data_IF_253108515636
#
_entry.id   IF_253108515636
#
_cell.length_a   1.000
_cell.length_b   1.000
_cell.length_c   1.000
_cell.angle_alpha   90.00
_cell.angle_beta   90.00
_cell.angle_gamma   90.00
#
_symmetry.space_group_name_H-M   'P 1'
#
loop_
_entity.id
_entity.type
_entity.pdbx_description
1 polymer ?
#
# COMPACT_ATOMS: atom_id res chain seq x y z
N UNK A 1 -27.82 -6.49 -13.10
CA UNK A 1 -26.72 -6.80 -12.05
C UNK A 1 -25.92 -6.05 -13.15
N UNK A 2 -24.78 -5.19 -12.28
CA UNK A 2 -23.59 -4.71 -13.39
C UNK A 2 -22.27 -5.82 -12.84
N UNK A 3 -21.85 -6.76 -14.37
CA UNK A 3 -20.87 -7.63 -14.26
C UNK A 3 -19.69 -6.85 -13.39
N UNK A 4 -19.44 -5.51 -13.40
CA UNK A 4 -18.44 -5.11 -12.75
C UNK A 4 -18.31 -4.96 -10.93
N UNK A 5 -19.62 -4.79 -10.65
CA UNK A 5 -20.27 -5.29 -9.56
C UNK A 5 -19.95 -6.47 -8.62
N UNK A 6 -20.77 -7.34 -9.62
CA UNK A 6 -20.56 -9.34 -9.65
C UNK A 6 -18.82 -9.68 -9.39
N UNK A 7 -18.35 -9.12 -9.71
CA UNK A 7 -16.51 -9.40 -10.62
C UNK A 7 -15.66 -8.54 -8.71
N UNK A 8 -16.56 -7.11 -8.78
CA UNK A 8 -15.46 -6.93 -7.33
C UNK A 8 -16.18 -7.63 -5.85
N UNK A 9 -17.69 -8.01 -6.34
CA UNK A 9 -17.99 -8.70 -4.79
C UNK A 9 -17.36 -9.98 -4.59
N UNK A 10 -16.87 -10.96 -5.99
CA UNK A 10 -16.17 -11.96 -5.60
C UNK A 10 -14.58 -11.98 -5.80
N UNK A 11 -14.37 -10.60 -5.73
CA UNK A 11 -12.80 -10.55 -5.57
C UNK A 11 -12.62 -10.10 -4.54
N UNK A 12 -13.29 -9.71 -3.88
CA UNK A 12 -13.11 -9.25 -1.78
C UNK A 12 -13.26 -10.36 -1.69
N UNK A 13 -14.30 -11.35 -1.85
CA UNK A 13 -14.89 -12.40 -0.96
C UNK A 13 -13.02 -13.61 -1.04
N UNK A 14 -12.70 -13.29 -2.33
CA UNK A 14 -11.48 -14.31 -2.55
C UNK A 14 -10.54 -13.91 -1.72
N UNK A 15 -10.03 -12.29 -2.00
CA UNK A 15 -9.15 -11.63 -1.04
C UNK A 15 -9.07 -12.23 0.50
N UNK A 16 -10.74 -12.05 0.85
CA UNK A 16 -10.97 -12.48 2.60
C UNK A 16 -10.45 -14.43 3.04
N UNK A 17 -10.74 -14.83 1.84
CA UNK A 17 -10.43 -16.45 1.76
C UNK A 17 -8.90 -16.28 2.28
N UNK A 18 -8.07 -15.47 0.93
CA UNK A 18 -6.64 -15.46 0.95
C UNK A 18 -5.78 -15.35 2.49
N UNK A 19 -6.32 -14.45 3.12
CA UNK A 19 -6.23 -13.88 4.18
C UNK A 19 -6.10 -15.02 5.26
N UNK A 20 -7.45 -15.19 5.14
CA UNK A 20 -7.50 -16.92 6.37
C UNK A 20 -6.45 -17.29 5.92
N UNK A 21 -6.52 -17.85 4.63
CA UNK A 21 -5.49 -18.89 4.29
C UNK A 21 -4.12 -19.05 4.48
N UNK A 22 -3.65 -17.51 4.66
CA UNK A 22 -2.18 -16.75 5.24
C UNK A 22 -2.46 -17.39 6.75
N UNK A 23 -3.14 -16.60 7.37
CA UNK A 23 -3.40 -16.75 8.86
C UNK A 23 -3.28 -18.45 8.90
N UNK A 24 -4.06 -19.39 8.93
CA UNK A 24 -4.13 -20.74 9.15
C UNK A 24 -2.72 -21.78 8.54
N UNK A 25 -2.16 -21.21 7.62
CA UNK A 25 -0.90 -21.94 6.97
C UNK A 25 0.07 -21.52 7.66
N UNK A 26 0.59 -20.18 8.21
CA UNK A 26 1.66 -19.84 9.24
C UNK A 26 0.97 -20.10 10.59
N UNK A 27 -0.05 -20.71 10.98
CA UNK A 27 -0.66 -20.60 12.45
C UNK A 27 -0.68 -19.62 13.40
N UNK A 28 -0.62 -18.13 12.72
CA UNK A 28 -0.29 -17.19 13.40
C UNK A 28 -1.81 -17.21 14.35
N UNK A 29 -3.12 -18.07 14.03
CA UNK A 29 -4.13 -17.58 14.85
C UNK A 29 -3.33 -18.00 16.48
N UNK A 30 -2.23 -19.09 16.51
CA UNK A 30 -1.59 -19.31 17.92
C UNK A 30 -1.33 -17.63 18.08
N UNK A 31 -0.73 -16.63 17.64
CA UNK A 31 0.13 -15.55 18.07
C UNK A 31 1.64 -15.94 18.72
N UNK A 32 2.08 -16.59 18.00
CA UNK A 32 3.66 -16.99 18.39
C UNK A 32 4.51 -15.56 18.38
N UNK A 33 5.14 -15.30 19.20
CA UNK A 33 5.92 -14.13 19.45
C UNK A 33 7.29 -13.94 18.76
N UNK A 34 7.62 -15.29 18.17
CA UNK A 34 8.75 -15.49 16.94
C UNK A 34 8.51 -16.67 15.85
N UNK A 35 9.29 -16.37 14.64
CA UNK A 35 8.90 -17.19 13.76
C UNK A 35 10.25 -17.49 12.86
N UNK A 36 10.75 -18.65 12.19
CA UNK A 36 11.55 -18.56 11.52
C UNK A 36 11.44 -17.67 10.49
N UNK A 37 12.82 -17.10 10.13
CA UNK A 37 12.88 -15.89 8.74
C UNK A 37 12.07 -16.56 7.56
N UNK A 38 12.71 -17.76 7.24
CA UNK A 38 11.67 -18.20 5.70
C UNK A 38 10.66 -18.44 5.82
N UNK A 39 9.85 -18.81 7.03
CA UNK A 39 7.99 -18.46 7.18
C UNK A 39 8.03 -17.38 6.95
N UNK A 40 8.67 -16.53 7.63
CA UNK A 40 7.95 -15.09 7.62
C UNK A 40 8.27 -14.73 6.44
N UNK A 41 9.47 -14.73 6.09
CA UNK A 41 9.80 -14.15 4.27
C UNK A 41 8.54 -14.68 3.42
N UNK A 42 8.38 -16.17 3.30
CA UNK A 42 7.23 -16.54 2.59
C UNK A 42 5.65 -15.98 2.80
N UNK A 43 5.56 -16.12 4.14
CA UNK A 43 4.48 -15.46 4.86
C UNK A 43 3.64 -13.77 4.41
N UNK A 44 5.08 -13.28 4.41
CA UNK A 44 5.15 -11.62 3.86
C UNK A 44 5.18 -11.80 2.48
N UNK A 45 5.87 -12.50 1.88
CA UNK A 45 5.59 -12.29 -0.30
C UNK A 45 4.09 -12.37 -0.68
N UNK A 46 3.33 -13.86 0.73
CA UNK A 46 2.18 -13.62 -0.18
C UNK A 46 1.15 -12.44 0.22
N UNK A 47 1.35 -12.52 1.76
CA UNK A 47 0.59 -11.51 2.09
C UNK A 47 0.60 -9.62 1.49
N UNK A 48 2.08 -9.60 0.67
CA UNK A 48 1.87 -8.70 0.06
C UNK A 48 1.50 -8.55 -1.29
N UNK A 49 1.30 -10.23 -2.15
CA UNK A 49 0.66 -9.98 -3.16
C UNK A 49 -0.88 -10.08 -3.09
N UNK A 50 -1.38 -10.36 -1.54
CA UNK A 50 -2.87 -10.07 -1.34
C UNK A 50 -3.23 -8.72 -0.91
N UNK A 51 -2.51 -8.05 -0.56
CA UNK A 51 -2.39 -6.33 -0.19
C UNK A 51 -2.70 -6.15 -1.58
N UNK A 52 -1.75 -6.37 -2.49
CA UNK A 52 -1.64 -5.66 -3.89
C UNK A 52 -2.87 -5.69 -4.64
N UNK A 53 -3.35 -6.70 -4.69
CA UNK A 53 -4.36 -7.43 -5.28
C UNK A 53 -5.87 -6.49 -4.48
N UNK A 54 -5.55 -6.45 -3.39
CA UNK A 54 -6.59 -5.36 -2.56
C UNK A 54 -6.83 -4.02 -2.81
N UNK A 55 -5.52 -3.24 -3.14
CA UNK A 55 -5.10 -2.13 -3.43
C UNK A 55 -6.08 -2.15 -4.55
N UNK A 56 -5.87 -3.13 -5.39
CA UNK A 56 -6.37 -2.74 -7.19
C UNK A 56 -7.19 -3.05 -7.15
N UNK A 57 -8.12 -4.13 -6.10
CA UNK A 57 -10.16 -3.76 -6.15
C UNK A 57 -10.37 -2.42 -5.34
N UNK A 58 -9.58 -2.13 -4.60
CA UNK A 58 -10.05 -1.10 -3.98
C UNK A 58 -10.24 0.29 -5.01
N UNK A 59 -8.80 0.52 -5.75
CA UNK A 59 -8.55 1.31 -6.78
C UNK A 59 -9.78 1.25 -7.86
N UNK A 60 -10.13 -0.16 -8.44
CA UNK A 60 -11.13 -0.33 -9.34
C UNK A 60 -12.71 0.02 -8.66
N UNK A 61 -12.82 -0.14 -7.50
CA UNK A 61 -14.19 0.10 -7.15
C UNK A 61 -13.87 1.81 -6.90
N UNK A 62 -13.25 2.56 -6.00
CA UNK A 62 -13.10 3.93 -6.73
C UNK A 62 -13.47 4.38 -7.68
N UNK A 63 -12.71 3.77 -8.94
CA UNK A 63 -13.17 4.50 -10.45
C UNK A 63 -14.86 4.32 -10.51
N UNK A 64 -15.53 3.62 -10.34
CA UNK A 64 -16.91 2.92 -10.06
C UNK A 64 -17.68 4.28 -9.54
N UNK A 65 -17.13 4.95 -8.31
CA UNK A 65 -17.76 6.10 -7.76
C UNK A 65 -17.92 7.27 -8.48
N UNK A 66 -19.22 7.70 -8.91
CA UNK A 66 -19.63 9.06 -8.86
C UNK A 66 -19.16 9.92 -7.62
N UNK A 67 -18.31 10.56 -7.27
CA UNK A 67 -18.31 11.60 -6.01
C UNK A 67 -18.73 12.77 -6.71
N UNK A 68 -19.27 13.54 -5.71
CA UNK A 68 -19.96 14.67 -5.71
C UNK A 68 -18.38 15.57 -6.26
N UNK A 69 -18.83 17.05 -6.67
CA UNK A 69 -17.91 18.01 -7.06
C UNK A 69 -16.90 17.87 -5.12
N UNK A 70 -15.69 18.19 -5.53
CA UNK A 70 -14.61 18.53 -4.49
C UNK A 70 -15.30 20.09 -3.51
N UNK A 71 -15.55 19.93 -2.81
CA UNK A 71 -15.76 21.32 -1.83
C UNK A 71 -14.46 22.01 -2.20
N UNK A 72 -14.56 23.06 -1.89
CA UNK A 72 -12.73 23.64 -1.81
C UNK A 72 -13.02 23.80 -0.19
N UNK A 73 -12.10 23.07 0.35
CA UNK A 73 -11.86 22.99 1.30
C UNK A 73 -11.06 24.50 1.56
N UNK A 74 -11.81 25.46 1.37
CA UNK A 74 -10.92 26.87 2.26
C UNK A 74 -9.80 26.25 2.97
N UNK A 75 -8.29 26.57 2.28
CA UNK A 75 -7.44 27.14 3.11
C UNK A 75 -7.01 27.01 4.49
N UNK A 76 -7.18 26.44 5.35
CA UNK A 76 -7.43 26.67 6.99
C UNK A 76 -6.31 27.78 7.45
N UNK A 77 -7.58 28.62 7.44
CA UNK A 77 -7.09 30.32 7.76
C UNK A 77 -5.82 30.32 9.26
N UNK A 78 -4.68 30.18 8.63
CA UNK A 78 -3.50 30.19 9.72
C UNK A 78 -4.21 30.82 11.11
N UNK A 79 -4.28 30.16 11.85
CA UNK A 79 -4.44 30.17 13.15
C UNK A 79 -3.50 31.58 13.52
N UNK A 80 -4.18 32.30 14.00
CA UNK A 80 -3.62 34.27 14.55
C UNK A 80 -2.59 33.42 15.41
N UNK A 81 -1.18 33.93 14.92
CA UNK A 81 -0.07 34.12 15.93
C UNK A 81 -0.47 34.67 17.36
N UNK A 82 -0.44 33.87 18.30
CA UNK A 82 -0.23 35.07 19.62
C UNK A 82 0.76 35.81 19.57
N UNK A 83 0.61 37.41 19.63
CA UNK A 83 1.36 38.52 20.37
C UNK A 83 2.38 37.73 20.90
N UNK A 84 3.89 37.59 20.36
CA UNK A 84 4.93 37.18 21.50
C UNK A 84 5.38 39.07 21.47
N UNK A 85 6.00 38.69 23.06
CA UNK A 85 6.58 40.09 23.29
C UNK A 85 7.69 40.47 22.12
N UNK A 86 8.02 42.05 22.21
CA UNK A 86 9.30 42.11 21.33
C UNK A 86 10.88 41.87 21.71
N UNK A 87 11.02 41.25 20.84
CA UNK A 87 12.56 40.78 20.89
C UNK A 87 12.79 39.49 20.59
N UNK A 88 11.80 38.03 20.76
CA UNK A 88 11.74 36.68 20.34
C UNK A 88 11.96 36.50 18.77
N UNK A 89 12.63 35.95 18.27
CA UNK A 89 12.95 35.67 16.89
C UNK A 89 12.34 33.54 17.30
N UNK A 90 10.93 33.64 16.94
CA UNK A 90 10.85 32.24 16.52
C UNK A 90 11.43 31.82 15.41
N UNK A 91 12.45 30.24 15.84
CA UNK A 91 12.47 29.56 14.36
C UNK A 91 11.40 28.98 13.58
N UNK A 92 11.03 29.68 12.49
CA UNK A 92 10.24 29.38 11.63
C UNK A 92 10.81 27.49 11.17
N UNK A 93 10.28 26.64 11.81
CA UNK A 93 10.54 25.09 11.15
C UNK A 93 9.27 24.94 9.83
N UNK A 94 10.22 24.84 8.73
CA UNK A 94 9.50 24.10 7.27
C UNK A 94 8.67 23.09 7.86
N UNK A 95 6.90 23.46 8.04
CA UNK A 95 6.56 22.21 8.55
C UNK A 95 5.89 21.06 7.56
N UNK A 96 6.64 21.48 6.38
CA UNK A 96 6.39 20.37 5.64
C UNK A 96 7.70 19.33 5.21
N UNK A 97 8.28 18.45 5.34
CA UNK A 97 9.41 18.17 4.12
C UNK A 97 8.49 17.71 3.06
N UNK A 98 8.95 18.27 2.27
CA UNK A 98 8.57 18.01 0.59
C UNK A 98 9.39 16.77 0.13
N UNK A 99 8.67 15.71 0.18
CA UNK A 99 9.60 14.52 -0.27
C UNK A 99 10.00 14.69 -1.61
N UNK A 100 11.11 14.94 -1.63
CA UNK A 100 11.62 14.75 -3.37
C UNK A 100 12.02 13.96 -3.27
N UNK A 101 11.57 12.82 -4.25
CA UNK A 101 12.36 11.65 -4.77
C UNK A 101 14.03 12.42 -5.03
N UNK A 102 14.99 11.66 -3.99
CA UNK A 102 16.47 11.62 -4.43
C UNK A 102 17.00 10.34 -5.30
N UNK A 103 17.07 10.88 -6.23
CA UNK A 103 17.22 10.01 -7.07
C UNK A 103 18.72 8.97 -6.86
N UNK A 104 19.39 9.37 -6.31
CA UNK A 104 20.31 8.67 -5.43
C UNK A 104 20.29 8.51 -3.63
N UNK A 105 20.38 7.13 -3.43
CA UNK A 105 20.84 6.90 -1.72
C UNK A 105 21.84 7.61 -1.66
N UNK A 106 22.19 8.39 -0.33
CA UNK A 106 23.40 8.94 0.19
C UNK A 106 24.62 7.63 -0.09
N UNK A 107 25.41 8.19 -0.19
CA UNK A 107 26.96 7.23 -0.49
C UNK A 107 27.28 7.18 0.41
N UNK A 108 26.76 5.58 0.94
CA UNK A 108 27.35 4.38 2.26
C UNK A 108 28.92 4.76 1.97
N UNK A 109 29.88 4.39 2.69
CA UNK A 109 31.05 4.72 2.75
C UNK A 109 31.44 3.28 3.11
N UNK A 110 31.17 2.48 2.75
CA UNK A 110 31.57 1.18 2.53
C UNK A 110 33.36 1.15 3.06
N UNK A 111 33.41 0.90 4.48
CA UNK A 111 34.65 0.90 4.91
C UNK A 111 34.75 -0.97 4.89
N UNK A 112 35.37 -1.25 3.21
CA UNK A 112 36.24 -2.47 3.15
C UNK A 112 37.63 -3.01 4.52
N UNK A 113 37.20 -2.89 5.94
CA UNK A 113 38.59 -3.30 6.23
C UNK A 113 38.96 -5.33 5.86
N UNK A 114 39.97 -5.43 5.81
CA UNK A 114 40.58 -6.22 5.21
C UNK A 114 40.26 -8.03 5.68
N UNK A 115 39.68 -7.75 6.86
CA UNK A 115 38.69 -9.11 7.14
C UNK A 115 37.24 -9.13 6.32
N UNK A 116 37.17 -8.70 5.64
CA UNK A 116 35.92 -8.81 4.69
C UNK A 116 35.91 -9.98 3.89
N UNK A 117 36.87 -10.26 3.66
CA UNK A 117 36.96 -11.41 2.70
C UNK A 117 36.23 -13.02 3.38
N UNK A 118 36.46 -12.82 4.73
CA UNK A 118 35.61 -14.05 5.23
C UNK A 118 34.30 -13.96 5.66
N UNK A 119 33.73 -12.69 5.47
CA UNK A 119 32.43 -12.60 5.32
C UNK A 119 31.15 -12.51 4.64
N UNK A 120 32.00 -12.62 2.91
CA UNK A 120 30.63 -13.46 2.75
C UNK A 120 30.12 -14.36 2.71
N UNK A 121 30.71 -15.35 3.79
CA UNK A 121 30.05 -16.56 3.98
C UNK A 121 29.19 -16.51 5.31
N UNK A 122 30.00 -15.26 5.96
CA UNK A 122 28.71 -14.67 7.68
C UNK A 122 27.82 -13.39 7.02
N UNK A 123 27.69 -13.40 6.06
CA UNK A 123 26.10 -11.92 5.61
C UNK A 123 25.49 -13.38 5.06
N UNK A 124 25.33 -14.47 5.06
CA UNK A 124 23.87 -15.36 5.33
C UNK A 124 23.31 -15.39 6.55
N UNK A 125 22.97 -14.22 7.11
CA UNK A 125 22.62 -14.22 8.16
C UNK A 125 22.33 -15.60 9.02
N UNK A 126 22.62 -14.91 10.53
CA UNK A 126 22.39 -15.28 11.62
C UNK A 126 20.98 -15.41 11.83
N UNK A 127 20.47 -17.26 11.79
CA UNK A 127 19.42 -17.63 11.49
C UNK A 127 18.44 -17.77 12.59
N UNK A 128 18.37 -16.60 13.02
CA UNK A 128 17.51 -15.92 14.14
C UNK A 128 16.03 -16.17 14.09
N UNK A 129 15.04 -16.46 15.34
CA UNK A 129 13.60 -16.38 15.30
C UNK A 129 13.07 -14.96 15.34
N UNK A 130 12.20 -14.19 14.05
CA UNK A 130 12.11 -13.16 13.75
C UNK A 130 10.98 -12.79 14.50
N UNK A 131 10.59 -11.58 15.29
CA UNK A 131 9.35 -10.92 15.70
C UNK A 131 8.20 -11.32 14.55
N UNK A 132 7.23 -11.61 14.92
CA UNK A 132 5.93 -11.98 14.15
C UNK A 132 4.66 -10.17 14.10
N UNK A 133 5.04 -10.18 15.42
CA UNK A 133 3.73 -8.74 15.36
C UNK A 133 4.11 -7.75 14.16
N UNK A 134 4.79 -7.60 13.57
CA UNK A 134 4.65 -6.27 12.49
C UNK A 134 3.49 -7.29 11.10
N UNK A 135 3.67 -8.89 11.09
CA UNK A 135 3.04 -8.92 10.51
C UNK A 135 1.86 -8.92 10.75
N UNK A 136 1.55 -9.53 11.65
CA UNK A 136 0.02 -9.46 12.40
C UNK A 136 -0.98 -8.34 12.49
N UNK A 137 0.36 -7.20 12.77
CA UNK A 137 -0.62 -5.77 12.69
C UNK A 137 -0.83 -5.63 11.56
N UNK A 138 -0.25 -5.94 10.07
CA UNK A 138 -0.40 -5.73 8.57
C UNK A 138 -1.68 -6.60 8.44
N UNK A 139 -2.00 -7.81 8.99
CA UNK A 139 -2.94 -8.61 8.64
C UNK A 139 -4.25 -8.32 9.09
N UNK A 140 -4.63 -7.36 10.24
CA UNK A 140 -5.15 -6.94 11.50
C UNK A 140 -5.54 -5.94 10.31
N UNK A 141 -4.58 -4.59 9.91
CA UNK A 141 -5.14 -3.77 9.00
C UNK A 141 -5.55 -4.10 7.97
N UNK A 142 -5.01 -4.76 7.01
CA UNK A 142 -6.02 -5.19 6.00
C UNK A 142 -7.11 -6.21 6.67
N UNK A 143 -7.68 -6.82 7.06
CA UNK A 143 -8.91 -7.39 7.75
C UNK A 143 -9.46 -5.94 7.97
N UNK A 144 -9.42 -4.74 8.62
CA UNK A 144 -9.90 -3.93 8.47
C UNK A 144 -10.86 -3.14 7.42
N UNK A 145 -9.36 -3.06 6.81
CA UNK A 145 -9.90 -2.99 5.16
C UNK A 145 -10.82 -3.38 4.37
N UNK A 146 -10.66 -4.84 4.78
CA UNK A 146 -11.69 -5.71 3.77
C UNK A 146 -13.64 -5.42 4.51
N UNK A 147 -13.17 -4.76 5.53
CA UNK A 147 -14.68 -4.99 6.70
C UNK A 147 -15.34 -3.93 5.84
N UNK A 148 -14.50 -2.98 5.56
CA UNK A 148 -15.41 -1.79 5.23
C UNK A 148 -14.50 -1.15 3.67
N UNK A 149 -14.66 -1.64 2.95
CA UNK A 149 -13.91 -1.60 1.43
C UNK A 149 -14.11 -0.34 0.85
N UNK A 150 -15.68 -0.10 0.90
CA UNK A 150 -16.58 1.16 0.24
C UNK A 150 -15.84 2.45 0.90
N UNK A 151 -15.49 2.66 2.62
CA UNK A 151 -14.95 3.75 2.90
C UNK A 151 -13.20 3.68 2.54
N UNK A 152 -12.68 2.47 2.34
CA UNK A 152 -11.28 2.97 1.92
C UNK A 152 -11.66 3.02 0.02
N UNK A 153 -11.84 2.70 -0.85
CA UNK A 153 -12.46 3.49 -1.53
C UNK A 153 -12.93 4.82 -2.14
N UNK A 154 -13.84 5.17 -1.27
CA UNK A 154 -14.24 6.80 -1.83
C UNK A 154 -13.16 7.38 -0.76
N UNK A 155 -12.29 7.50 0.40
CA UNK A 155 -10.98 7.82 0.10
C UNK A 155 -9.87 8.27 -0.55
N UNK A 156 -9.75 7.24 -1.43
CA UNK A 156 -8.99 6.80 -2.70
C UNK A 156 -9.50 7.91 -4.14
N UNK A 157 -10.82 7.85 -4.37
CA UNK A 157 -11.20 7.98 -4.97
C UNK A 157 -11.36 10.17 -4.67
N UNK A 158 -11.66 10.55 -4.00
CA UNK A 158 -11.08 11.85 -3.69
C UNK A 158 -9.80 12.03 -3.50
N UNK A 159 -8.77 11.11 -3.38
CA UNK A 159 -7.32 11.59 -3.39
C UNK A 159 -7.26 11.64 -5.07
N UNK A 160 -7.56 10.54 -6.03
CA UNK A 160 -7.48 10.80 -7.45
C UNK A 160 -8.22 12.28 -8.03
N UNK A 161 -9.10 12.55 -7.61
CA UNK A 161 -9.87 14.00 -7.93
C UNK A 161 -8.42 14.76 -7.77
N UNK A 162 -8.21 14.79 -6.50
CA UNK A 162 -7.32 15.99 -6.00
C UNK A 162 -5.94 15.62 -7.11
N UNK A 163 -5.19 14.92 -7.19
CA UNK A 163 -4.06 14.52 -8.11
C UNK A 163 -4.69 14.79 -9.56
N UNK A 164 -6.12 14.51 -10.47
CA UNK A 164 -6.73 14.86 -11.71
C UNK A 164 -6.40 16.41 -11.13
N UNK A 165 -7.01 17.36 -10.39
CA UNK A 165 -6.73 18.55 -9.88
C UNK A 165 -5.84 19.34 -10.26
N UNK A 166 -4.70 18.67 -10.08
CA UNK A 166 -3.58 19.13 -9.99
C UNK A 166 -2.51 18.97 -11.03
N UNK A 167 -3.54 18.37 -12.04
CA UNK A 167 -2.88 18.08 -13.50
C UNK A 167 -1.51 17.16 -13.00
N UNK A 168 -1.53 15.83 -11.99
CA UNK A 168 -0.16 14.84 -11.36
C UNK A 168 -0.40 14.02 -12.70
N UNK A 169 0.77 13.33 -12.70
CA UNK A 169 0.63 12.30 -13.39
C UNK A 169 -0.13 11.09 -13.48
N UNK A 170 -0.38 10.20 -14.43
CA UNK A 170 -1.89 9.04 -14.16
C UNK A 170 -1.29 7.74 -13.84
N UNK A 171 -1.52 7.60 -12.46
CA UNK A 171 -1.04 6.25 -12.02
C UNK A 171 -1.34 4.84 -13.11
N UNK A 172 -0.15 4.18 -12.59
CA UNK A 172 0.30 2.84 -13.64
C UNK A 172 0.24 1.87 -12.81
N UNK A 173 -0.63 0.93 -13.24
CA UNK A 173 -0.46 -0.81 -12.47
C UNK A 173 0.12 -1.17 -13.86
N UNK A 174 0.81 -2.40 -12.97
CA UNK A 174 1.77 -3.25 -13.81
C UNK A 174 1.16 -4.85 -13.60
N UNK A 175 1.22 -5.76 -14.59
CA UNK A 175 0.71 -6.77 -14.75
C UNK A 175 0.53 -7.56 -12.95
N UNK A 176 0.01 -8.51 -13.27
CA UNK A 176 0.42 -9.22 -11.56
C UNK A 176 1.30 -10.44 -11.69
N UNK A 177 2.51 -10.32 -11.04
CA UNK A 177 3.45 -10.80 -11.14
C UNK A 177 3.51 -12.06 -9.90
N UNK A 178 3.68 -13.52 -10.58
CA UNK A 178 3.12 -14.44 -9.45
C UNK A 178 1.77 -14.81 -9.61
N UNK A 179 0.99 -14.68 -10.39
CA UNK A 179 -0.80 -14.66 -10.04
C UNK A 179 -0.94 -16.37 -10.09
N UNK A 180 0.08 -17.10 -10.55
CA UNK A 180 0.15 -18.82 -10.34
C UNK A 180 0.61 -19.30 -9.29
N UNK A 181 0.86 -18.40 -8.26
CA UNK A 181 1.60 -19.05 -6.80
C UNK A 181 0.19 -18.77 -5.99
N UNK A 182 -0.96 -18.07 -6.57
CA UNK A 182 -2.21 -18.14 -5.63
C UNK A 182 -3.26 -18.94 -5.53
N UNK A 183 -4.38 -18.87 -4.81
CA UNK A 183 -5.63 -19.83 -5.52
C UNK A 183 -5.91 -19.51 -6.89
N UNK A 184 -6.76 -20.78 -7.90
CA UNK A 184 -6.84 -20.12 -8.96
C UNK A 184 -8.07 -19.05 -9.21
N UNK A 185 -8.89 -19.17 -8.32
CA UNK A 185 -10.38 -17.97 -8.14
C UNK A 185 -9.60 -16.32 -7.91
N UNK A 186 -8.29 -16.61 -6.98
CA UNK A 186 -7.99 -15.20 -6.85
C UNK A 186 -6.70 -14.66 -7.73
N UNK A 187 -6.20 -15.91 -8.68
CA UNK A 187 -5.26 -15.71 -10.27
C UNK A 187 -6.05 -15.00 -10.94
N UNK A 188 -7.05 -15.53 -11.01
CA UNK A 188 -7.97 -15.44 -12.37
C UNK A 188 -8.32 -13.60 -11.97
N UNK A 189 -9.23 -13.56 -11.05
CA UNK A 189 -9.23 -12.21 -10.58
C UNK A 189 -7.50 -11.34 -10.61
N UNK A 190 -6.65 -11.49 -10.02
CA UNK A 190 -5.18 -10.37 -10.10
C UNK A 190 -4.72 -10.68 -11.76
N UNK A 191 -4.88 -11.24 -12.38
CA UNK A 191 -4.83 -11.26 -13.84
C UNK A 191 -5.71 -10.17 -14.77
N UNK A 192 -7.02 -10.29 -14.50
CA UNK A 192 -7.86 -9.79 -14.89
C UNK A 192 -7.80 -7.95 -14.55
N UNK A 193 -7.48 -7.70 -13.14
CA UNK A 193 -7.91 -6.26 -12.31
C UNK A 193 -6.52 -5.10 -13.66
N UNK A 194 -5.65 -5.48 -14.00
CA UNK A 194 -4.93 -4.40 -15.17
C UNK A 194 -5.32 -4.13 -16.17
N UNK A 195 -6.12 -4.77 -17.03
CA UNK A 195 -7.25 -4.68 -17.64
C UNK A 195 -8.32 -3.56 -17.47
N UNK A 196 -9.05 -3.93 -16.78
CA UNK A 196 -10.51 -2.92 -15.75
C UNK A 196 -9.68 -1.73 -15.33
N UNK A 197 -8.50 -1.62 -14.55
CA UNK A 197 -7.97 -0.69 -13.91
C UNK A 197 -7.53 0.34 -14.94
N UNK A 198 -6.97 -0.08 -16.29
CA UNK A 198 -6.46 0.38 -17.52
C UNK A 198 -7.60 1.63 -18.23
N UNK A 199 -9.07 0.53 -18.24
CA UNK A 199 -10.15 1.01 -19.20
C UNK A 199 -10.52 2.00 -18.15
N UNK A 200 -10.59 1.97 -16.70
CA UNK A 200 -11.43 2.86 -15.74
C UNK A 200 -10.10 4.66 -15.85
N UNK A 201 -8.99 4.17 -16.80
CA UNK A 201 -8.14 5.54 -16.26
C UNK A 201 -7.83 6.24 -17.65
N UNK A 202 -8.98 5.38 -18.65
CA UNK A 202 -8.91 6.11 -20.22
C UNK A 202 -9.85 7.60 -20.05
N UNK A 203 -10.31 7.68 -19.01
CA UNK A 203 -11.11 9.32 -18.83
C UNK A 203 -10.00 9.84 -18.06
N UNK A 204 -8.95 10.06 -17.72
CA UNK A 204 -7.80 10.64 -17.27
C UNK A 204 -7.39 12.23 -18.10
N UNK A 205 -7.08 11.42 -19.03
CA UNK A 205 -6.52 12.30 -20.17
C UNK A 205 -7.48 13.65 -21.01
N UNK A 206 -8.59 13.40 -21.02
CA UNK A 206 -9.48 13.60 -21.55
C UNK A 206 -10.39 14.80 -20.42
N UNK A 207 -9.64 15.35 -19.61
CA UNK A 207 -10.05 16.54 -18.65
C UNK A 207 -8.93 18.11 -19.22
N UNK A 208 -8.49 17.49 -19.97
CA UNK A 208 -7.54 19.02 -20.16
C UNK A 208 -8.27 19.99 -21.03
#
# INVERSE_FOLDING_TARGET
MDAMGDFLVQGLEQARRAVVDVVGRDNLQLNPKTMPRSRRARANGRLKQIETIVRRLILLMAFALKLGPLAASAPRAPQAEPDLPEGTQLAIFPRVPVKRFTLMPPARRVILSDQARDTFGAVLGLSGPVSTQPLIDRILALQKILKAPEAAAKRLARTLQRMQAKGEARPMVGPAAGAFRLSPELGAVATALPGFIRAGLESWESSG
#
